data_IF_113916051129
#
_entry.id   IF_113916051129
#
_cell.length_a   1.000
_cell.length_b   1.000
_cell.length_c   1.000
_cell.angle_alpha   90.00
_cell.angle_beta   90.00
_cell.angle_gamma   90.00
#
_symmetry.space_group_name_H-M   'P 1'
#
loop_
_entity.id
_entity.type
_entity.pdbx_description
1 polymer ?
#
# COMPACT_ATOMS: atom_id res chain seq x y z
N UNK A 1 -16.12 0.48 11.44
CA UNK A 1 -14.84 1.23 11.14
C UNK A 1 -13.95 1.45 10.84
N UNK A 2 -13.39 2.46 9.95
CA UNK A 2 -12.24 2.56 9.16
C UNK A 2 -11.09 3.55 9.47
N UNK A 3 -9.82 3.49 9.65
CA UNK A 3 -8.75 4.24 9.44
C UNK A 3 -8.57 4.72 7.83
N UNK A 4 -8.40 5.66 7.87
CA UNK A 4 -8.70 6.33 6.19
C UNK A 4 -8.08 7.60 6.48
N UNK A 5 -7.40 7.95 4.98
CA UNK A 5 -7.28 9.66 4.68
C UNK A 5 -8.55 10.40 3.66
N UNK A 6 -8.25 11.42 4.80
CA UNK A 6 -9.74 12.42 4.25
C UNK A 6 -8.56 13.46 3.34
N UNK A 7 -8.68 13.95 1.81
CA UNK A 7 -8.50 14.61 1.16
C UNK A 7 -8.97 16.09 1.14
N UNK A 8 -7.87 17.01 1.94
CA UNK A 8 -8.11 18.46 1.58
C UNK A 8 -6.82 19.29 0.65
N UNK A 9 -6.73 20.27 0.70
CA UNK A 9 -5.70 21.18 0.14
C UNK A 9 -6.88 22.16 -1.20
N UNK A 10 -6.09 22.63 -1.68
CA UNK A 10 -6.28 23.30 -2.68
C UNK A 10 -5.86 22.25 -4.21
N UNK A 11 -6.92 22.94 -5.46
CA UNK A 11 -6.51 22.23 -6.90
C UNK A 11 -4.74 21.99 -6.83
N UNK A 12 -4.14 21.03 -7.17
CA UNK A 12 -2.61 20.75 -7.43
C UNK A 12 -1.78 20.57 -6.04
N UNK A 13 -2.60 21.33 -4.92
CA UNK A 13 -1.97 21.06 -3.69
C UNK A 13 -2.52 20.21 -2.69
N UNK A 14 -2.49 18.42 -2.68
CA UNK A 14 -3.30 17.92 -1.50
C UNK A 14 -2.52 17.98 -0.51
N UNK A 15 -3.76 18.20 0.27
CA UNK A 15 -2.92 17.69 2.14
C UNK A 15 -4.28 16.47 2.82
N UNK A 16 -3.57 15.88 3.18
CA UNK A 16 -4.40 14.41 3.94
C UNK A 16 -4.61 14.84 5.71
N UNK A 17 -5.59 14.68 5.71
CA UNK A 17 -5.87 13.87 7.18
C UNK A 17 -5.86 12.34 7.29
N UNK A 18 -5.56 12.01 8.58
CA UNK A 18 -5.44 10.69 9.04
C UNK A 18 -7.01 10.92 9.77
N UNK A 19 -7.49 10.11 9.65
CA UNK A 19 -9.38 9.80 10.13
C UNK A 19 -9.80 8.82 10.78
N UNK A 20 -10.61 8.46 11.42
CA UNK A 20 -10.96 7.18 11.98
C UNK A 20 -12.30 7.36 11.82
N UNK A 21 -13.44 7.19 10.89
CA UNK A 21 -14.30 7.02 10.35
C UNK A 21 -15.46 5.52 9.76
N UNK A 22 -16.37 5.57 10.08
CA UNK A 22 -17.20 4.92 9.59
C UNK A 22 -17.04 4.49 7.94
N UNK A 23 -17.16 3.53 7.37
CA UNK A 23 -17.02 3.15 6.26
C UNK A 23 -17.92 3.85 5.12
N UNK A 24 -18.88 4.09 5.58
CA UNK A 24 -20.10 4.65 4.60
C UNK A 24 -19.98 5.86 4.74
N UNK A 25 -19.44 6.87 5.63
CA UNK A 25 -19.47 8.38 5.03
C UNK A 25 -18.69 8.64 4.04
N UNK A 26 -19.19 9.33 3.35
CA UNK A 26 -18.07 9.62 2.67
C UNK A 26 -16.74 10.58 2.61
N UNK A 27 -15.86 10.62 1.54
CA UNK A 27 -14.52 10.46 2.07
C UNK A 27 -14.30 11.50 2.64
N UNK A 28 -13.93 12.87 2.46
CA UNK A 28 -13.91 14.18 3.39
C UNK A 28 -15.11 14.45 4.22
N UNK A 29 -16.22 13.79 4.20
CA UNK A 29 -17.32 14.29 5.39
C UNK A 29 -16.81 14.15 6.95
N UNK A 30 -17.78 13.90 7.50
CA UNK A 30 -17.92 13.46 8.72
C UNK A 30 -17.37 12.37 9.62
N UNK A 31 -16.27 12.55 10.36
CA UNK A 31 -15.89 11.48 10.66
C UNK A 31 -15.54 11.48 11.96
N UNK A 32 -14.91 10.78 12.76
CA UNK A 32 -15.67 10.34 14.52
C UNK A 32 -14.13 11.31 15.31
N UNK A 33 -12.77 10.89 14.56
CA UNK A 33 -11.87 11.57 15.66
C UNK A 33 -11.06 11.51 13.95
N UNK A 34 -10.27 12.60 14.44
CA UNK A 34 -8.88 12.94 13.36
C UNK A 34 -7.28 12.33 14.23
N UNK A 35 -6.73 11.31 13.91
CA UNK A 35 -5.60 10.93 14.28
C UNK A 35 -4.31 11.42 13.52
N UNK A 36 -4.45 11.92 12.85
CA UNK A 36 -2.75 12.85 12.15
C UNK A 36 -3.27 13.56 10.74
N UNK A 37 -1.92 13.65 10.22
CA UNK A 37 -1.67 14.54 9.16
C UNK A 37 -0.63 13.72 8.39
N UNK A 38 -0.96 13.99 7.12
CA UNK A 38 0.14 13.14 5.54
C UNK A 38 -0.21 14.48 5.10
N UNK A 39 0.98 15.18 4.12
CA UNK A 39 1.47 16.18 3.15
C UNK A 39 2.32 15.03 2.00
N UNK A 40 1.73 14.95 1.07
CA UNK A 40 2.88 14.27 0.14
C UNK A 40 3.89 15.39 -0.40
N UNK A 41 3.45 16.57 -0.67
CA UNK A 41 4.56 17.94 -0.76
C UNK A 41 6.19 17.81 -0.35
N UNK A 42 5.70 17.13 1.16
CA UNK A 42 7.05 17.63 1.98
C UNK A 42 8.05 16.36 1.13
N UNK A 43 9.19 16.57 1.66
CA UNK A 43 10.63 15.53 1.42
C UNK A 43 10.30 14.20 2.08
N UNK A 44 10.81 13.34 1.50
CA UNK A 44 10.37 11.59 2.04
C UNK A 44 11.10 11.61 3.75
N UNK A 45 12.14 12.21 3.74
CA UNK A 45 12.94 12.22 4.92
C UNK A 45 12.33 13.33 5.90
N UNK A 46 11.23 14.11 5.78
CA UNK A 46 10.82 15.49 6.55
C UNK A 46 9.78 14.73 7.70
N UNK A 47 10.23 14.87 8.93
CA UNK A 47 8.66 14.58 9.84
C UNK A 47 7.99 15.05 10.04
N UNK A 48 7.64 16.11 9.35
CA UNK A 48 6.35 16.85 9.10
C UNK A 48 5.42 16.28 7.97
N UNK A 49 6.33 15.13 6.86
CA UNK A 49 5.36 15.20 6.18
C UNK A 49 4.48 14.06 6.51
N UNK A 50 4.52 12.92 7.90
CA UNK A 50 3.41 12.07 8.10
C UNK A 50 3.78 12.56 10.05
N UNK A 51 2.33 12.68 10.18
CA UNK A 51 2.21 12.89 11.89
C UNK A 51 0.85 12.27 12.60
N UNK A 52 1.20 11.44 12.96
CA UNK A 52 0.21 9.85 14.06
C UNK A 52 0.06 10.19 15.12
N UNK A 53 -0.96 10.50 15.83
CA UNK A 53 -0.75 9.80 17.04
C UNK A 53 -1.23 8.60 17.65
N UNK A 54 0.02 8.05 17.97
CA UNK A 54 0.17 6.62 18.16
C UNK A 54 -0.85 5.93 19.23
N UNK A 55 -1.05 6.46 20.26
CA UNK A 55 -1.92 6.03 21.28
C UNK A 55 -3.20 6.11 20.94
N UNK A 56 -4.12 6.75 20.12
CA UNK A 56 -5.16 7.13 19.38
C UNK A 56 -5.26 5.82 18.87
N UNK A 57 -4.76 5.85 17.36
CA UNK A 57 -4.33 4.70 16.81
C UNK A 57 -4.39 3.92 17.62
N UNK A 58 -3.67 3.14 17.67
CA UNK A 58 -3.70 1.94 18.61
C UNK A 58 -4.69 1.25 19.76
N UNK A 59 -5.50 2.32 20.07
CA UNK A 59 -6.59 2.24 20.58
C UNK A 59 -7.60 2.20 19.52
N UNK A 60 -7.77 2.10 18.29
CA UNK A 60 -9.21 2.14 17.26
C UNK A 60 -8.46 0.90 16.73
N UNK A 61 -7.28 0.64 16.51
CA UNK A 61 -6.92 -0.75 16.23
C UNK A 61 -7.60 -2.50 17.60
N UNK A 62 -7.25 -1.78 18.41
CA UNK A 62 -7.88 -2.67 19.58
C UNK A 62 -9.20 -2.96 19.60
N UNK A 63 -9.83 -1.47 19.29
CA UNK A 63 -11.28 -2.06 19.23
C UNK A 63 -11.64 -2.71 17.72
N UNK A 64 -10.60 -2.72 16.48
CA UNK A 64 -11.13 -3.71 15.42
C UNK A 64 -10.73 -2.85 14.33
N UNK A 65 -10.56 -1.49 14.11
CA UNK A 65 -10.62 -0.88 13.25
C UNK A 65 -9.94 -1.44 11.83
N UNK A 66 -10.46 -1.53 10.98
CA UNK A 66 -9.30 -1.47 10.12
C UNK A 66 -8.86 -0.52 8.96
N UNK A 67 -7.76 -0.22 8.55
CA UNK A 67 -6.72 0.42 8.11
C UNK A 67 -6.81 0.48 6.22
N UNK A 68 -6.85 2.00 5.95
CA UNK A 68 -6.13 1.81 4.51
C UNK A 68 -4.84 1.09 3.86
N UNK A 69 -4.49 0.70 2.76
CA UNK A 69 -3.29 0.51 2.62
C UNK A 69 -2.30 1.55 2.75
N UNK A 70 -2.55 2.85 2.53
CA UNK A 70 -1.04 3.62 2.79
C UNK A 70 -1.58 4.37 3.97
N UNK A 71 -2.57 4.06 4.89
CA UNK A 71 -1.97 4.02 6.38
C UNK A 71 -1.16 3.17 7.12
N UNK A 72 -1.84 1.43 6.43
CA UNK A 72 -0.92 0.50 6.90
C UNK A 72 0.72 1.06 6.53
N UNK A 73 1.23 1.13 5.42
CA UNK A 73 2.62 1.99 5.34
C UNK A 73 3.12 2.69 5.96
N UNK A 74 2.24 4.17 6.14
CA UNK A 74 2.36 4.74 7.43
C UNK A 74 2.90 4.02 8.97
N UNK A 75 2.28 3.44 9.46
CA UNK A 75 2.34 2.18 10.25
C UNK A 75 2.99 1.42 10.37
N UNK A 76 3.71 0.86 9.61
CA UNK A 76 4.89 -0.49 9.01
C UNK A 76 6.10 0.65 9.19
N UNK A 77 6.13 1.66 8.97
CA UNK A 77 7.32 2.32 8.61
C UNK A 77 7.34 3.10 10.20
N UNK A 78 6.71 3.57 10.85
CA UNK A 78 6.39 4.33 12.50
C UNK A 78 6.69 2.51 13.51
N UNK A 79 6.69 1.14 12.84
CA UNK A 79 7.28 -0.14 13.54
C UNK A 79 5.99 -0.41 14.46
N UNK A 80 4.80 0.01 14.22
CA UNK A 80 3.59 0.04 14.89
C UNK A 80 3.05 -1.75 13.98
N UNK A 81 3.27 -1.87 13.24
CA UNK A 81 2.85 -3.12 12.01
C UNK A 81 3.55 -3.76 11.41
N UNK A 82 3.65 -4.91 11.20
CA UNK A 82 4.52 -5.57 10.65
C UNK A 82 4.35 -5.67 9.08
N UNK A 83 5.70 -5.61 8.49
CA UNK A 83 5.82 -4.65 6.83
C UNK A 83 4.98 -6.04 5.89
N UNK A 84 4.22 -5.89 5.77
CA UNK A 84 3.35 -7.10 4.14
C UNK A 84 4.67 -7.21 3.13
N UNK A 85 4.60 -8.52 3.06
CA UNK A 85 5.49 -8.69 1.44
C UNK A 85 4.73 -8.57 0.50
N UNK A 86 5.09 -7.47 0.13
CA UNK A 86 4.12 -6.81 -1.82
C UNK A 86 5.04 -7.56 -2.66
N UNK A 87 5.89 -8.25 -2.76
CA UNK A 87 6.54 -8.49 -3.79
C UNK A 87 5.60 -9.42 -4.96
N UNK A 88 5.56 -8.26 -6.42
CA UNK A 88 5.02 -9.28 -7.43
C UNK A 88 5.64 -10.56 -7.35
N UNK A 89 5.84 -11.62 -7.08
CA UNK A 89 7.00 -13.39 -7.71
C UNK A 89 6.11 -13.03 -9.05
N UNK A 90 5.55 -12.71 -9.79
CA UNK A 90 5.57 -13.27 -11.62
C UNK A 90 5.73 -12.06 -12.03
N UNK A 91 6.41 -10.94 -11.77
CA UNK A 91 6.42 -9.62 -12.30
C UNK A 91 8.04 -10.03 -13.07
N UNK A 92 7.69 -9.78 -14.56
CA UNK A 92 9.28 -10.50 -15.39
C UNK A 92 9.03 -11.62 -15.88
N UNK A 93 7.76 -12.72 -15.57
CA UNK A 93 8.03 -14.08 -16.05
C UNK A 93 7.13 -14.09 -17.43
N UNK A 94 7.76 -15.13 -18.37
CA UNK A 94 7.33 -14.78 -19.67
C UNK A 94 5.63 -15.19 -19.84
N UNK A 95 4.82 -15.10 -20.32
CA UNK A 95 3.62 -15.32 -20.20
C UNK A 95 3.55 -17.18 -20.71
N UNK A 96 2.49 -18.19 -20.02
CA UNK A 96 2.41 -19.29 -20.23
C UNK A 96 2.72 -19.83 -21.46
N UNK A 97 2.53 -18.66 -22.88
CA UNK A 97 2.29 -19.55 -24.60
C UNK A 97 4.04 -19.23 -24.69
N UNK A 98 4.67 -18.31 -24.23
CA UNK A 98 6.17 -17.91 -24.54
C UNK A 98 6.96 -18.84 -23.52
N UNK A 99 6.36 -19.56 -22.35
CA UNK A 99 7.36 -20.55 -22.04
C UNK A 99 7.15 -22.00 -22.40
N UNK A 100 6.09 -22.08 -23.15
CA UNK A 100 5.67 -23.40 -23.37
C UNK A 100 6.19 -23.32 -24.91
N UNK A 101 6.39 -22.10 -26.23
CA UNK A 101 7.44 -21.88 -27.09
C UNK A 101 8.54 -21.97 -26.95
N UNK A 102 9.45 -21.18 -25.42
CA UNK A 102 10.59 -21.92 -25.24
C UNK A 102 11.04 -23.14 -25.01
N UNK A 103 10.11 -23.66 -24.33
CA UNK A 103 10.48 -25.66 -23.82
C UNK A 103 10.17 -26.21 -25.04
N UNK A 104 9.54 -26.04 -26.34
CA UNK A 104 9.20 -26.89 -27.63
C UNK A 104 10.62 -26.29 -28.40
N UNK A 105 11.25 -25.23 -28.08
CA UNK A 105 12.51 -24.11 -28.97
C UNK A 105 13.26 -25.52 -28.45
N UNK A 106 13.73 -25.38 -26.98
CA UNK A 106 15.16 -26.28 -26.12
C UNK A 106 14.59 -27.49 -26.23
N UNK A 107 13.08 -28.27 -26.76
CA UNK A 107 13.42 -29.44 -26.83
C UNK A 107 13.53 -30.04 -28.01
N UNK A 108 13.33 -28.81 -28.87
CA UNK A 108 13.75 -29.63 -30.63
C UNK A 108 15.62 -29.18 -30.74
N UNK A 109 16.02 -28.61 -29.87
CA UNK A 109 17.60 -27.98 -30.05
C UNK A 109 17.80 -29.28 -29.09
N UNK A 110 17.83 -29.71 -28.24
CA UNK A 110 18.02 -30.88 -27.32
C UNK A 110 18.24 -32.31 -28.40
N UNK A 111 16.81 -32.29 -29.09
CA UNK A 111 16.84 -33.46 -29.92
C UNK A 111 17.82 -33.42 -31.18
N UNK A 112 17.98 -32.50 -31.45
CA UNK A 112 18.87 -31.77 -32.74
C UNK A 112 20.21 -31.68 -32.30
N UNK A 113 20.85 -32.19 -31.18
CA UNK A 113 22.29 -31.86 -30.72
C UNK A 113 22.28 -33.65 -30.01
N UNK A 114 21.44 -34.46 -29.60
CA UNK A 114 21.49 -35.85 -29.25
C UNK A 114 21.30 -37.07 -30.60
N UNK A 115 21.34 -36.38 -31.89
CA UNK A 115 21.07 -36.84 -33.38
C UNK A 115 22.57 -36.74 -33.84
N UNK A 116 23.02 -35.61 -33.54
CA UNK A 116 24.55 -35.59 -33.91
C UNK A 116 25.64 -36.39 -33.30
#
# INVERSE_FOLDING_TARGET
MKIRLARGGSKKRPHYSIVAADSRMPRDGRFIEKLGTYNPLLAKDSEDRVKMDMERINYWLGQGAQVTDRVARFLEAAGAMPKKARVNAKKGVPGKAAQDRAAAKAAKAAEGEAAE
#
